data_IF_214234435057
#
_entry.id   IF_214234435057
#
_cell.length_a   1.000
_cell.length_b   1.000
_cell.length_c   1.000
_cell.angle_alpha   90.00
_cell.angle_beta   90.00
_cell.angle_gamma   90.00
#
_symmetry.space_group_name_H-M   'P 1'
#
loop_
_entity.id
_entity.type
_entity.pdbx_description
1 polymer ?
#
# COMPACT_ATOMS: atom_id res chain seq x y z
N UNK A 1 -29.97 -11.88 7.01
CA UNK A 1 -28.76 -12.05 6.00
C UNK A 1 -28.83 -10.83 5.26
N UNK A 2 -27.95 -9.68 5.14
CA UNK A 2 -27.97 -8.55 4.26
C UNK A 2 -27.00 -8.97 3.14
N UNK A 3 -27.69 -8.25 2.23
CA UNK A 3 -27.60 -9.15 0.59
C UNK A 3 -26.19 -8.38 0.11
N UNK A 4 -25.12 -9.03 0.32
CA UNK A 4 -23.92 -8.41 -0.37
C UNK A 4 -23.92 -7.78 -1.84
N UNK A 5 -23.74 -6.45 -1.86
CA UNK A 5 -23.90 -5.96 -2.69
C UNK A 5 -22.77 -6.44 -3.49
N UNK A 6 -23.48 -6.74 -5.09
CA UNK A 6 -21.83 -7.21 -6.09
C UNK A 6 -20.81 -6.31 -5.70
N UNK A 7 -19.42 -6.76 -5.35
CA UNK A 7 -18.39 -6.35 -5.46
C UNK A 7 -18.27 -5.86 -7.00
N UNK A 8 -18.01 -4.37 -7.16
CA UNK A 8 -18.21 -3.16 -8.50
C UNK A 8 -16.62 -3.88 -8.53
N UNK A 9 -16.04 -4.20 -9.48
CA UNK A 9 -14.07 -4.38 -9.77
C UNK A 9 -14.40 -2.69 -10.43
N UNK A 10 -12.97 -2.47 -10.04
CA UNK A 10 -12.44 -1.31 -11.11
C UNK A 10 -11.98 -1.21 -12.04
N UNK A 11 -12.24 -0.12 -12.78
CA UNK A 11 -12.57 -0.40 -14.46
C UNK A 11 -11.00 -0.90 -15.12
N UNK A 12 -10.38 -1.28 -16.11
CA UNK A 12 -8.94 -1.38 -16.31
C UNK A 12 -8.07 -0.55 -16.31
N UNK A 13 -9.28 0.83 -17.03
CA UNK A 13 -8.22 2.10 -16.87
C UNK A 13 -7.67 2.78 -15.52
N UNK A 14 -8.76 2.75 -14.75
CA UNK A 14 -8.70 3.08 -13.22
C UNK A 14 -7.10 2.45 -12.91
N UNK A 15 -7.19 1.51 -12.90
CA UNK A 15 -5.97 0.11 -12.68
C UNK A 15 -4.88 0.19 -13.03
N UNK A 16 -4.56 0.72 -14.10
CA UNK A 16 -3.32 1.30 -15.20
C UNK A 16 -3.14 2.39 -14.21
N UNK A 17 -4.03 3.58 -14.81
CA UNK A 17 -3.85 4.75 -14.31
C UNK A 17 -2.52 4.94 -12.83
N UNK A 18 -3.66 3.81 -11.66
CA UNK A 18 -2.89 4.08 -10.74
C UNK A 18 -1.89 3.35 -10.27
N UNK A 19 -1.74 1.98 -11.07
CA UNK A 19 -0.31 1.37 -11.12
C UNK A 19 0.75 2.54 -11.77
N UNK A 20 0.65 3.53 -12.70
CA UNK A 20 1.65 4.38 -13.64
C UNK A 20 1.70 5.71 -12.16
N UNK A 21 0.48 5.97 -11.51
CA UNK A 21 0.83 6.89 -10.11
C UNK A 21 2.00 6.34 -9.37
N UNK A 22 1.35 5.56 -8.60
CA UNK A 22 2.13 4.43 -7.68
C UNK A 22 3.28 4.18 -7.76
N UNK A 23 3.48 3.25 -8.93
CA UNK A 23 4.93 2.66 -9.30
C UNK A 23 6.21 3.36 -10.01
N UNK A 24 5.40 4.74 -10.91
CA UNK A 24 6.14 5.01 -11.79
C UNK A 24 6.38 6.61 -11.59
N UNK A 25 5.51 7.30 -11.46
CA UNK A 25 5.54 9.17 -11.15
C UNK A 25 5.53 8.92 -9.43
N UNK A 26 5.66 8.27 -8.43
CA UNK A 26 6.20 8.12 -6.99
C UNK A 26 7.41 7.94 -7.39
N UNK A 27 8.18 8.69 -7.34
CA UNK A 27 9.86 8.65 -7.34
C UNK A 27 10.35 7.50 -6.69
N UNK A 28 10.19 7.95 -5.10
CA UNK A 28 10.57 7.01 -3.85
C UNK A 28 10.02 5.86 -4.01
N UNK A 29 8.88 5.32 -4.90
CA UNK A 29 8.30 3.71 -4.39
C UNK A 29 9.44 3.37 -5.98
N UNK A 30 9.81 3.87 -6.69
CA UNK A 30 10.30 3.60 -7.69
C UNK A 30 12.02 2.82 -7.27
N UNK A 31 12.39 3.55 -6.29
CA UNK A 31 13.79 3.41 -5.82
C UNK A 31 13.45 2.61 -4.39
N UNK A 32 12.40 2.26 -3.77
CA UNK A 32 11.82 0.71 -3.04
C UNK A 32 11.93 -0.53 -3.96
N UNK A 33 11.39 -0.24 -5.32
CA UNK A 33 11.37 -0.97 -6.74
C UNK A 33 9.89 -1.73 -5.86
N UNK A 34 8.55 -1.00 -5.33
CA UNK A 34 7.56 -1.88 -4.94
C UNK A 34 6.68 -1.74 -6.22
N UNK A 35 6.29 -3.46 -6.42
CA UNK A 35 5.43 -3.38 -7.42
C UNK A 35 3.92 -4.13 -7.05
N UNK A 36 2.89 -3.42 -7.72
CA UNK A 36 1.38 -3.76 -7.18
C UNK A 36 0.72 -5.12 -7.64
N UNK A 37 0.47 -5.85 -6.88
CA UNK A 37 -0.15 -7.34 -7.64
C UNK A 37 -1.67 -7.28 -7.45
N UNK A 38 -1.91 -6.81 -6.21
CA UNK A 38 -3.69 -6.43 -5.84
C UNK A 38 -4.04 -4.92 -5.69
N UNK A 39 -5.09 -4.72 -6.60
CA UNK A 39 -5.74 -3.47 -6.24
C UNK A 39 -7.43 -3.58 -6.23
N UNK A 40 -7.79 -3.17 -4.95
CA UNK A 40 -9.35 -3.91 -4.44
C UNK A 40 -10.32 -3.21 -3.75
N UNK A 41 -11.38 -2.52 -4.84
CA UNK A 41 -12.41 -1.63 -3.95
C UNK A 41 -12.76 -2.20 -3.00
N UNK A 42 -12.53 -3.10 -1.90
CA UNK A 42 -12.83 -3.12 -0.52
C UNK A 42 -11.48 -2.42 -0.15
N UNK A 43 -10.51 -1.31 -0.26
CA UNK A 43 -9.35 -0.67 0.06
C UNK A 43 -8.49 -2.05 0.76
N UNK A 44 -8.00 -3.14 -0.05
CA UNK A 44 -7.22 -4.22 0.14
C UNK A 44 -6.20 -4.20 -1.36
N UNK A 45 -5.00 -3.54 -0.82
CA UNK A 45 -3.66 -3.30 -1.84
C UNK A 45 -2.68 -4.29 -1.37
N UNK A 46 -1.99 -5.57 -2.70
CA UNK A 46 -0.90 -5.69 -2.01
C UNK A 46 -0.16 -5.28 -3.26
N UNK A 47 1.12 -5.62 -2.92
CA UNK A 47 2.67 -5.31 -3.95
C UNK A 47 3.35 -6.38 -3.08
N UNK A 48 4.88 -6.36 -3.75
CA UNK A 48 5.71 -7.29 -3.98
C UNK A 48 7.31 -6.45 -3.69
N UNK A 49 7.90 -6.52 -2.90
CA UNK A 49 9.43 -5.96 -3.06
C UNK A 49 10.44 -6.83 -3.38
N UNK A 50 11.10 -7.25 -4.09
CA UNK A 50 12.80 -7.99 -4.11
C UNK A 50 13.49 -7.48 -3.51
N UNK A 51 14.08 -8.37 -2.52
CA UNK A 51 15.33 -7.96 -1.92
C UNK A 51 16.58 -8.07 -3.01
N UNK A 52 17.22 -6.75 -2.69
CA UNK A 52 18.59 -6.24 -3.65
C UNK A 52 19.54 -5.77 -2.49
N UNK A 53 20.88 -5.66 -3.24
CA UNK A 53 21.83 -4.95 -2.04
C UNK A 53 21.43 -3.77 -1.44
N UNK A 54 20.84 -2.57 -2.07
CA UNK A 54 20.65 -1.48 -1.88
C UNK A 54 19.87 -1.06 -0.72
N UNK A 55 18.87 -2.48 -0.40
CA UNK A 55 18.05 -2.26 0.53
C UNK A 55 18.36 -3.29 1.93
N UNK A 56 19.67 -3.42 2.16
CA UNK A 56 20.49 -4.71 3.03
C UNK A 56 20.38 -3.40 4.82
N UNK A 57 20.19 -3.21 5.31
CA UNK A 57 20.11 -2.69 6.52
C UNK A 57 21.28 -3.49 7.58
N UNK A 58 21.69 -4.11 8.03
CA UNK A 58 22.90 -5.15 8.27
C UNK A 58 23.96 -5.45 7.56
N UNK A 59 25.03 -4.82 7.61
CA UNK A 59 26.84 -5.07 7.16
C UNK A 59 26.76 -7.02 7.30
N UNK A 60 26.60 -7.19 8.19
CA UNK A 60 26.78 -8.54 8.82
C UNK A 60 26.04 -9.94 8.20
N UNK A 61 24.58 -9.40 7.86
CA UNK A 61 23.42 -9.81 7.72
C UNK A 61 22.92 -9.50 6.59
N UNK A 62 22.47 -10.45 5.56
CA UNK A 62 21.60 -9.92 4.31
C UNK A 62 19.98 -9.57 4.98
N UNK A 63 19.75 -8.50 5.72
CA UNK A 63 18.48 -8.23 6.15
C UNK A 63 18.11 -7.00 5.53
N UNK A 64 16.70 -6.64 5.35
CA UNK A 64 16.02 -5.68 4.59
C UNK A 64 16.17 -4.46 5.76
N UNK A 65 16.36 -3.25 5.23
CA UNK A 65 16.09 -2.40 5.94
C UNK A 65 14.79 -2.12 6.76
N UNK A 66 15.71 -1.51 8.18
CA UNK A 66 13.83 -1.44 8.73
C UNK A 66 13.13 -0.11 8.14
N UNK A 67 14.29 1.23 7.55
CA UNK A 67 13.47 1.96 7.14
C UNK A 67 12.67 1.68 5.63
N UNK A 68 13.39 1.13 4.86
CA UNK A 68 12.60 0.28 3.63
C UNK A 68 11.29 -0.37 3.76
N UNK A 69 11.33 -1.03 5.11
CA UNK A 69 9.77 -1.46 5.64
C UNK A 69 8.68 -0.55 6.01
N UNK A 70 9.28 0.58 6.63
CA UNK A 70 8.58 1.58 6.99
C UNK A 70 8.04 2.59 5.94
N UNK A 71 9.03 2.69 4.90
CA UNK A 71 8.72 3.13 4.36
C UNK A 71 7.63 2.68 2.81
N UNK A 72 8.09 1.23 3.04
CA UNK A 72 7.14 0.76 1.95
C UNK A 72 5.69 0.09 2.69
N UNK A 73 5.26 0.11 4.26
CA UNK A 73 4.42 -0.04 4.56
C UNK A 73 3.44 1.48 4.70
N UNK A 74 3.95 2.79 4.69
CA UNK A 74 3.52 3.90 4.35
C UNK A 74 3.33 4.13 2.89
N UNK A 75 3.87 3.86 2.27
CA UNK A 75 3.62 4.18 0.95
C UNK A 75 2.04 3.07 0.33
N UNK A 76 2.34 1.60 0.99
CA UNK A 76 1.42 0.64 0.87
C UNK A 76 -0.43 0.98 1.45
N UNK A 77 -0.52 1.60 2.87
CA UNK A 77 -1.42 2.10 3.41
C UNK A 77 -2.10 3.55 2.98
N UNK A 78 -1.09 4.53 2.21
CA UNK A 78 -2.10 5.73 1.42
C UNK A 78 -2.46 4.99 -0.07
N UNK A 79 -2.04 4.24 -0.65
CA UNK A 79 -2.76 3.21 -1.79
C UNK A 79 -4.25 2.58 -1.31
N UNK A 80 -3.93 1.72 -0.21
CA UNK A 80 -5.25 1.22 0.38
C UNK A 80 -6.47 1.73 0.70
N UNK A 81 -6.25 3.22 0.99
CA UNK A 81 -6.79 4.57 1.44
C UNK A 81 -7.39 4.57 0.30
N UNK A 82 -6.53 5.32 -0.70
CA UNK A 82 -7.05 5.45 -1.92
C UNK A 82 -7.98 4.62 -3.00
N UNK A 83 -7.51 3.18 -3.18
CA UNK A 83 -8.56 2.93 -4.00
C UNK A 83 -10.03 2.61 -2.66
N UNK A 84 -9.80 2.54 -1.53
CA UNK A 84 -11.36 2.96 -0.82
C UNK A 84 -11.83 3.86 -1.49
N UNK A 85 -11.07 5.01 -0.80
CA UNK A 85 -11.81 6.19 -1.54
C UNK A 85 -12.30 6.30 -2.89
N UNK A 86 -11.67 5.71 -3.78
CA UNK A 86 -11.91 5.72 -5.30
C UNK A 86 -13.42 4.62 -5.58
N UNK A 87 -12.98 3.94 -4.58
CA UNK A 87 -14.75 2.96 -4.43
C UNK A 87 -15.59 3.66 -3.96
N UNK A 88 -15.45 4.75 -3.26
CA UNK A 88 -16.64 5.32 -2.98
C UNK A 88 -17.37 6.68 -3.98
N UNK A 89 -16.35 6.65 -5.46
CA UNK A 89 -16.87 7.77 -6.08
C UNK A 89 -16.88 7.02 -7.51
N UNK A 90 -17.31 5.89 -7.51
CA UNK A 90 -17.34 5.03 -8.89
C UNK A 90 -18.42 5.36 -9.73
N UNK A 91 -19.21 6.51 -9.45
CA UNK A 91 -20.11 7.71 -10.71
C UNK A 91 -19.13 8.64 -11.42
N UNK A 92 -17.64 8.83 -10.83
CA UNK A 92 -16.56 9.80 -11.85
C UNK A 92 -15.71 8.90 -12.37
N UNK A 93 -15.52 9.61 -13.37
CA UNK A 93 -14.53 9.14 -14.67
C UNK A 93 -13.25 8.77 -13.76
N UNK A 94 -12.56 7.44 -14.36
CA UNK A 94 -11.34 6.89 -13.52
C UNK A 94 -10.25 8.38 -13.53
N UNK A 95 -9.47 9.06 -14.81
CA UNK A 95 -9.06 10.56 -14.11
C UNK A 95 -9.58 10.98 -12.85
N UNK A 96 -10.71 11.69 -13.08
CA UNK A 96 -11.09 12.25 -11.90
C UNK A 96 -10.84 11.55 -10.43
N UNK A 97 -11.33 10.20 -10.24
CA UNK A 97 -10.51 9.62 -8.68
C UNK A 97 -9.15 9.06 -8.77
N UNK A 98 -8.35 9.15 -10.01
CA UNK A 98 -6.74 9.49 -9.72
C UNK A 98 -6.44 10.90 -8.91
N UNK A 99 -7.04 11.54 -9.70
CA UNK A 99 -6.38 13.03 -8.74
C UNK A 99 -6.45 13.24 -7.51
N UNK A 100 -7.49 12.77 -6.97
CA UNK A 100 -7.21 12.17 -5.26
C UNK A 100 -6.47 12.08 -4.98
N UNK A 101 -5.11 11.60 -5.50
CA UNK A 101 -3.81 11.05 -5.18
C UNK A 101 -3.33 12.22 -4.54
N UNK A 102 -3.04 13.08 -5.51
CA UNK A 102 -2.32 14.73 -4.84
C UNK A 102 -2.63 15.54 -3.71
N UNK A 103 -3.74 15.13 -2.90
CA UNK A 103 -4.14 15.32 -1.99
C UNK A 103 -3.99 14.73 -0.65
N UNK A 104 -3.00 13.63 -0.75
CA UNK A 104 -3.23 12.06 0.23
C UNK A 104 -1.58 12.83 0.97
N UNK A 105 -2.16 13.05 2.31
CA UNK A 105 -0.75 13.16 2.99
C UNK A 105 -0.75 12.24 4.24
N UNK A 106 0.26 11.56 4.76
CA UNK A 106 0.45 10.97 5.99
C UNK A 106 0.46 11.38 7.09
N UNK A 107 -0.36 11.04 8.20
CA UNK A 107 -0.78 12.16 9.69
C UNK A 107 -0.07 11.05 10.44
N UNK A 108 0.38 9.85 10.25
CA UNK A 108 0.29 8.97 11.78
C UNK A 108 1.27 7.78 10.85
N UNK A 109 1.92 7.04 11.80
CA UNK A 109 2.35 5.81 11.25
C UNK A 109 3.23 4.72 12.11
N UNK A 110 2.78 3.89 12.74
CA UNK A 110 3.14 3.12 13.68
C UNK A 110 3.58 2.04 13.27
N UNK A 111 5.15 1.62 13.18
CA UNK A 111 5.58 0.09 13.13
C UNK A 111 5.57 -0.71 14.24
N UNK A 112 5.58 -2.02 13.98
CA UNK A 112 5.79 -3.10 14.98
C UNK A 112 6.98 -3.60 14.39
N UNK A 113 8.43 -3.86 14.33
CA UNK A 113 8.96 -4.88 13.87
C UNK A 113 8.88 -6.13 14.90
N UNK A 114 8.57 -7.23 14.49
CA UNK A 114 8.66 -8.16 14.90
C UNK A 114 9.45 -9.60 14.82
N UNK A 115 9.79 -9.56 13.51
CA UNK A 115 10.89 -10.74 13.30
C UNK A 115 12.30 -9.63 12.10
N UNK A 116 13.42 -10.33 12.25
CA UNK A 116 14.03 -10.08 10.96
C UNK A 116 13.60 -10.38 9.58
N UNK A 117 13.79 -9.33 8.39
CA UNK A 117 13.44 -9.30 7.49
C UNK A 117 14.45 -10.06 6.12
N UNK A 118 14.42 -11.21 6.42
CA UNK A 118 15.17 -12.21 5.85
C UNK A 118 14.49 -12.54 4.63
N UNK A 119 14.95 -12.80 3.09
CA UNK A 119 14.16 -13.23 1.99
C UNK A 119 14.89 -12.70 0.94
N UNK A 120 14.08 -13.22 -0.28
CA UNK A 120 14.74 -13.00 -1.81
C UNK A 120 13.75 -11.95 -2.22
N UNK A 121 12.49 -12.11 -1.66
CA UNK A 121 11.24 -11.22 -1.30
C UNK A 121 10.42 -10.82 -0.55
N UNK A 122 9.77 -9.91 -0.57
CA UNK A 122 8.73 -9.82 0.57
C UNK A 122 7.31 -9.04 0.30
N UNK A 123 5.94 -9.69 1.02
CA UNK A 123 4.55 -9.08 0.49
C UNK A 123 4.19 -8.43 1.00
N UNK A 124 3.27 -6.91 0.51
CA UNK A 124 3.61 -6.09 1.86
C UNK A 124 1.40 -6.16 1.67
N UNK A 125 0.88 -6.32 2.48
CA UNK A 125 -0.37 -5.82 2.50
C UNK A 125 -1.10 -5.17 3.17
N UNK A 126 -1.96 -4.14 2.41
CA UNK A 126 -2.39 -2.86 3.12
C UNK A 126 -3.90 -2.91 3.21
N UNK A 127 -4.73 -2.95 4.49
CA UNK A 127 -6.36 -2.79 4.57
C UNK A 127 -6.45 -1.56 4.88
N UNK A 128 -7.39 -0.81 4.07
CA UNK A 128 -8.39 0.43 4.62
C UNK A 128 -9.37 -0.06 5.44
N UNK A 129 -9.22 0.57 6.64
CA UNK A 129 -9.91 0.10 7.71
C UNK A 129 -11.04 1.26 7.51
N UNK A 130 -11.00 2.12 7.01
CA UNK A 130 -12.06 3.45 7.25
C UNK A 130 -11.37 4.32 6.53
N UNK A 131 -12.43 5.26 5.47
CA UNK A 131 -12.20 6.62 5.07
C UNK A 131 -13.35 7.08 4.84
N UNK A 132 -12.70 8.37 5.96
CA UNK A 132 -14.16 9.41 6.16
C UNK A 132 -13.99 10.51 5.03
N UNK A 133 -14.60 11.82 5.70
CA UNK A 133 -14.40 12.68 4.44
C UNK A 133 -13.00 13.52 4.35
N UNK A 134 -12.24 13.06 5.45
CA UNK A 134 -11.12 13.91 5.45
C UNK A 134 -9.94 13.12 6.18
N UNK A 135 -9.64 11.86 7.06
CA UNK A 135 -8.82 11.22 7.12
C UNK A 135 -9.17 9.32 6.47
N UNK A 136 -8.15 9.22 6.15
CA UNK A 136 -8.47 7.37 5.80
C UNK A 136 -7.15 7.09 6.90
N UNK A 137 -7.78 5.89 7.58
CA UNK A 137 -7.14 4.54 7.95
C UNK A 137 -6.72 3.23 7.89
N UNK A 138 -5.42 2.72 7.84
CA UNK A 138 -5.02 1.37 7.39
C UNK A 138 -4.47 0.66 8.56
N UNK A 139 -4.89 -0.91 8.36
CA UNK A 139 -3.65 -1.82 8.93
C UNK A 139 -2.44 -2.21 7.83
N UNK A 140 -1.36 -2.47 8.27
CA UNK A 140 -0.29 -2.63 7.29
C UNK A 140 0.45 -3.95 7.68
N UNK A 141 1.13 -4.98 6.74
CA UNK A 141 1.62 -6.20 7.37
C UNK A 141 2.62 -6.67 6.24
N UNK A 142 3.55 -6.49 7.05
CA UNK A 142 5.05 -6.93 6.10
C UNK A 142 5.26 -8.55 6.10
N UNK A 143 5.35 -8.98 5.07
CA UNK A 143 5.33 -10.55 5.15
C UNK A 143 6.73 -10.91 3.88
N UNK A 144 7.31 -12.02 5.05
CA UNK A 144 8.16 -12.74 4.18
C UNK A 144 7.75 -13.46 3.32
N UNK A 145 8.77 -14.42 1.85
CA UNK A 145 8.57 -15.55 1.38
C UNK A 145 7.41 -16.59 1.42
N UNK A 146 7.92 -16.97 2.25
CA UNK A 146 6.85 -18.01 3.49
C UNK A 146 5.36 -17.37 3.76
N UNK A 147 5.00 -16.26 3.72
CA UNK A 147 4.05 -15.71 4.38
C UNK A 147 4.27 -15.26 5.91
N UNK A 148 5.74 -15.89 6.61
CA UNK A 148 5.53 -15.75 8.07
C UNK A 148 5.17 -13.69 7.92
N UNK A 149 4.41 -13.29 8.81
CA UNK A 149 4.59 -11.84 9.00
C UNK A 149 5.86 -11.78 10.29
N UNK A 150 6.56 -10.34 9.37
CA UNK A 150 7.56 -9.60 9.78
C UNK A 150 7.67 -8.31 10.32
N UNK A 151 6.78 -7.89 9.99
CA UNK A 151 6.71 -6.22 10.71
C UNK A 151 4.87 -6.09 10.45
N UNK A 152 4.37 -5.39 11.54
CA UNK A 152 2.79 -5.08 11.18
C UNK A 152 2.96 -3.30 11.59
N UNK A 153 1.79 -2.76 11.05
CA UNK A 153 1.48 -1.52 11.51
C UNK A 153 0.10 -0.79 11.15
N UNK A 154 -0.51 0.13 11.84
CA UNK A 154 -1.06 1.09 11.38
C UNK A 154 -1.20 2.63 11.00
N UNK A 155 -1.69 3.28 9.96
CA UNK A 155 -1.36 4.75 9.51
C UNK A 155 -2.54 5.46 9.16
N UNK A 156 -2.57 6.56 9.83
CA UNK A 156 -3.66 7.31 8.99
C UNK A 156 -2.84 8.70 8.01
N UNK A 157 -4.00 9.10 7.45
CA UNK A 157 -3.64 9.67 5.84
C UNK A 157 -5.22 10.87 5.98
N UNK A 158 -4.25 12.25 5.72
CA UNK A 158 -5.03 12.82 5.01
C UNK A 158 -5.98 12.80 3.71
N UNK A 159 -6.93 13.07 2.88
CA UNK A 159 -7.24 12.63 1.78
C UNK A 159 -8.28 14.18 1.14
N UNK A 160 -8.17 14.79 2.13
CA UNK A 160 -9.00 16.20 1.31
C UNK A 160 -8.39 17.49 1.11
#
# INVERSE_FOLDING_TARGET
MAARNPVVAFEPEYLEGFRQIFEEKIVFNQTLGLKLTRIDPQGIVEARIDMRHELIGHFAYNRIHGGVISASLDAMGSAAVMAAQAAKHMNESPAKRLERFAKLGTIDLRIDYLRPGIGEHFTIVAHCLRVGSRVGTARLDFCGPDGTLMSAGAAAYIVS
#
